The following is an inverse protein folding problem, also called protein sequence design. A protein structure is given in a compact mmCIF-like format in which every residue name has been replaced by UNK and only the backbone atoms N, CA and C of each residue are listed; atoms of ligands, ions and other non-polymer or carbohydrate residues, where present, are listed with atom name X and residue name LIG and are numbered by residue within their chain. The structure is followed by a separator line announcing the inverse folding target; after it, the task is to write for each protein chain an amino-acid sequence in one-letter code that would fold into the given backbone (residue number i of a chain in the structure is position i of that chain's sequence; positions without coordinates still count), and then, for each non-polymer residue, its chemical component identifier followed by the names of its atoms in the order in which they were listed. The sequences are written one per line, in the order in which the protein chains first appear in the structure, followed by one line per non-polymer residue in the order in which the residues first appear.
data_IF_004127860684
#
_entry.id   IF_004127860684
#
_cell.length_a   1.000
_cell.length_b   1.000
_cell.length_c   1.000
_cell.angle_alpha   90.00
_cell.angle_beta   90.00
_cell.angle_gamma   90.00
#
_symmetry.space_group_name_H-M   'P 1'
#
loop_
_entity.id
_entity.type
_entity.pdbx_description
1 polymer ?
#
# COMPACT_ATOMS: atom_id res chain seq x y z
N UNK A 1 -18.03 -4.34 -2.99
CA UNK A 1 -17.23 -4.42 -2.82
C UNK A 1 -15.85 -4.07 -3.98
N UNK A 2 -14.73 -3.65 -3.45
CA UNK A 2 -13.67 -3.22 -4.57
C UNK A 2 -12.45 -3.81 -4.07
N UNK A 3 -11.48 -3.52 -5.00
CA UNK A 3 -10.26 -3.42 -4.98
C UNK A 3 -9.54 -2.92 -5.98
N UNK A 4 -8.09 -2.67 -5.90
CA UNK A 4 -7.66 -1.84 -6.66
C UNK A 4 -7.80 -1.93 -8.40
N UNK A 5 -8.02 -2.60 -8.87
CA UNK A 5 -8.11 -3.43 -10.30
C UNK A 5 -9.07 -4.19 -10.92
N UNK A 6 -10.17 -4.64 -9.22
CA UNK A 6 -11.17 -5.57 -9.81
C UNK A 6 -11.05 -6.86 -9.71
N UNK A 7 -9.92 -7.49 -9.87
CA UNK A 7 -9.22 -9.25 -10.22
C UNK A 7 -9.89 -10.13 -8.82
N UNK A 8 -9.53 -9.69 -8.09
CA UNK A 8 -9.55 -10.22 -6.45
C UNK A 8 -11.49 -9.89 -6.21
N UNK A 9 -11.68 -9.33 -6.63
CA UNK A 9 -13.73 -8.71 -6.34
C UNK A 9 -14.15 -9.92 -7.28
N UNK A 10 -13.95 -10.79 -8.22
CA UNK A 10 -14.38 -11.45 -9.14
C UNK A 10 -14.68 -12.72 -8.00
N UNK A 11 -13.44 -13.51 -7.36
CA UNK A 11 -13.62 -14.47 -6.32
C UNK A 11 -14.12 -14.31 -4.99
N UNK A 12 -13.66 -13.03 -4.88
CA UNK A 12 -14.62 -12.90 -3.26
C UNK A 12 -16.19 -12.41 -3.39
N UNK A 13 -17.21 -12.08 -4.65
CA UNK A 13 -18.37 -11.92 -5.02
C UNK A 13 -18.76 -13.42 -5.14
N UNK A 14 -18.41 -14.42 -5.75
CA UNK A 14 -18.36 -15.58 -6.07
C UNK A 14 -18.49 -16.18 -4.91
N UNK A 15 -17.82 -16.35 -4.51
CA UNK A 15 -17.41 -17.09 -2.81
C UNK A 15 -18.45 -16.69 -1.81
N UNK A 16 -18.98 -15.35 -1.81
CA UNK A 16 -20.00 -14.72 -1.09
C UNK A 16 -21.48 -15.53 -1.51
N UNK A 17 -21.43 -15.33 -2.79
CA UNK A 17 -22.66 -16.08 -3.11
C UNK A 17 -23.10 -17.26 -3.37
N UNK A 18 -22.12 -18.23 -3.28
CA UNK A 18 -22.22 -19.63 -2.65
C UNK A 18 -22.38 -20.03 -1.46
N UNK A 19 -22.14 -18.97 -0.19
CA UNK A 19 -22.80 -18.80 1.01
C UNK A 19 -23.98 -18.35 1.33
N UNK A 20 -24.83 -18.15 0.23
CA UNK A 20 -26.14 -17.40 0.13
C UNK A 20 -26.47 -16.21 -0.10
N UNK A 21 -25.34 -15.40 0.25
CA UNK A 21 -25.61 -13.95 0.25
C UNK A 21 -25.78 -13.26 -1.06
N UNK A 22 -27.07 -12.71 -1.89
CA UNK A 22 -27.62 -12.03 -3.03
C UNK A 22 -26.88 -11.13 -3.55
N UNK A 23 -27.61 -10.22 -2.64
CA UNK A 23 -27.00 -8.89 -3.11
C UNK A 23 -25.65 -8.67 -2.51
N UNK A 24 -24.80 -9.37 -4.21
CA UNK A 24 -23.42 -9.11 -3.92
C UNK A 24 -22.66 -8.26 -5.08
N UNK A 25 -22.07 -7.41 -5.15
CA UNK A 25 -21.72 -6.65 -6.21
C UNK A 25 -20.50 -6.11 -5.74
N UNK A 26 -19.65 -5.73 -7.19
CA UNK A 26 -18.13 -5.69 -6.88
C UNK A 26 -17.96 -4.44 -8.01
N UNK A 27 -16.89 -3.35 -7.92
CA UNK A 27 -16.46 -2.44 -8.98
C UNK A 27 -16.02 -3.14 -10.07
N UNK A 28 -16.61 -2.39 -11.61
CA UNK A 28 -16.12 -2.80 -12.52
C UNK A 28 -14.86 -2.55 -12.97
N UNK A 29 -13.66 -3.08 -12.88
CA UNK A 29 -12.35 -2.31 -13.38
C UNK A 29 -11.59 -1.98 -11.87
N UNK A 30 -12.51 -2.24 -10.57
CA UNK A 30 -11.64 -1.60 -8.85
C UNK A 30 -12.24 0.03 -9.17
N UNK A 31 -11.03 0.00 -8.07
CA UNK A 31 -11.49 1.52 -7.88
C UNK A 31 -10.48 2.12 -9.02
N UNK A 32 -9.44 2.19 -9.34
CA UNK A 32 -9.25 2.49 -10.64
C UNK A 32 -9.76 3.37 -11.60
N UNK A 33 -10.21 2.08 -12.26
CA UNK A 33 -11.29 2.48 -13.51
C UNK A 33 -12.39 3.36 -13.08
N UNK A 34 -13.03 3.13 -12.07
CA UNK A 34 -14.17 4.11 -11.10
C UNK A 34 -13.54 5.82 -11.02
N UNK A 35 -12.08 5.71 -10.95
CA UNK A 35 -11.03 6.97 -10.49
C UNK A 35 -11.24 8.09 -11.89
N UNK A 36 -10.99 7.09 -13.24
CA UNK A 36 -10.54 7.61 -14.28
C UNK A 36 -11.69 8.02 -14.98
N UNK A 37 -12.51 7.31 -15.08
CA UNK A 37 -14.36 7.44 -15.78
C UNK A 37 -15.10 8.21 -14.95
N UNK A 38 -15.12 8.59 -13.69
CA UNK A 38 -15.98 9.38 -12.66
C UNK A 38 -15.86 10.99 -12.73
N UNK A 39 -16.58 11.59 -13.45
CA UNK A 39 -16.26 13.10 -13.43
C UNK A 39 -15.70 13.85 -12.11
N UNK A 40 -15.17 14.55 -11.94
CA UNK A 40 -14.97 15.28 -10.40
C UNK A 40 -16.26 15.56 -9.85
N UNK A 41 -17.22 15.93 -10.43
CA UNK A 41 -18.50 16.53 -9.41
C UNK A 41 -19.40 15.54 -8.94
N UNK A 42 -18.89 14.16 -10.08
CA UNK A 42 -19.68 13.17 -9.64
C UNK A 42 -18.98 12.18 -8.61
N UNK A 43 -17.88 12.16 -7.95
CA UNK A 43 -17.02 11.59 -7.77
C UNK A 43 -17.36 11.54 -6.15
N UNK A 44 -17.53 10.77 -5.49
CA UNK A 44 -17.55 10.16 -4.16
C UNK A 44 -16.19 9.86 -3.11
N UNK A 45 -15.50 9.66 -4.04
CA UNK A 45 -14.64 9.03 -3.60
C UNK A 45 -13.55 10.34 -2.50
N UNK A 46 -13.33 10.06 -1.35
CA UNK A 46 -12.69 10.96 -0.69
C UNK A 46 -11.57 10.41 0.15
N UNK A 47 -10.35 11.18 -0.14
CA UNK A 47 -8.99 10.69 0.22
C UNK A 47 -8.29 10.20 -0.72
N UNK A 48 -7.08 8.99 -0.41
CA UNK A 48 -6.35 8.39 -1.37
C UNK A 48 -6.98 7.20 -1.39
N UNK A 49 -6.57 6.52 -2.03
CA UNK A 49 -6.84 4.74 -2.55
C UNK A 49 -5.45 3.46 -2.41
N UNK A 50 -5.19 3.22 -1.49
CA UNK A 50 -4.07 2.27 -1.27
C UNK A 50 -4.34 1.29 -2.58
N UNK A 51 -2.55 1.45 -3.56
CA UNK A 51 -2.48 0.62 -4.57
C UNK A 51 -1.29 -0.63 -4.31
N UNK A 52 -1.05 -1.53 -4.98
CA UNK A 52 -0.03 -2.35 -4.18
C UNK A 52 1.32 -2.44 -5.28
N UNK A 53 1.64 -1.07 -5.65
CA UNK A 53 3.22 -1.14 -5.98
C UNK A 53 3.88 0.56 -5.17
N UNK A 54 5.22 0.99 -6.27
CA UNK A 54 6.27 2.27 -5.31
C UNK A 54 5.39 2.68 -5.13
N UNK A 55 4.10 3.37 -5.84
CA UNK A 55 3.09 4.77 -5.51
C UNK A 55 2.34 4.73 -4.26
N UNK A 56 2.04 3.72 -3.49
CA UNK A 56 1.45 3.16 -2.06
C UNK A 56 0.24 3.63 -2.17
N UNK A 57 -0.25 4.89 -2.40
CA UNK A 57 -1.51 5.81 -2.59
C UNK A 57 -1.42 6.21 -3.80
N UNK A 58 -2.54 6.82 -4.28
CA UNK A 58 -3.23 7.41 -5.50
C UNK A 58 -4.13 8.21 -5.04
N UNK A 59 -4.18 10.02 -5.65
CA UNK A 59 -5.63 10.89 -5.02
C UNK A 59 -6.59 10.41 -6.04
N UNK A 60 -7.44 11.29 -6.22
CA UNK A 60 -8.69 11.28 -7.14
C UNK A 60 -8.64 11.49 -8.96
N UNK A 61 -7.08 12.10 -8.82
CA UNK A 61 -6.61 12.17 -9.94
C UNK A 61 -5.36 11.02 -10.59
N UNK A 62 -5.78 10.38 -9.93
CA UNK A 62 -4.56 9.07 -10.38
C UNK A 62 -3.28 9.49 -10.05
N UNK A 63 -2.95 10.61 -9.15
CA UNK A 63 -1.54 11.20 -9.06
C UNK A 63 -0.93 10.37 -8.39
N UNK A 64 -0.08 10.18 -8.13
CA UNK A 64 0.87 9.69 -6.52
C UNK A 64 0.58 10.88 -5.36
N UNK A 65 -0.08 9.56 -4.30
CA UNK A 65 -0.48 10.43 -2.84
C UNK A 65 0.46 10.54 -2.13
N UNK A 66 0.21 11.23 -0.95
CA UNK A 66 1.16 11.39 0.48
C UNK A 66 1.61 9.98 1.05
N UNK A 67 0.70 9.08 0.87
CA UNK A 67 1.28 7.78 1.69
C UNK A 67 2.58 6.89 1.79
N UNK A 68 3.65 6.55 2.07
CA UNK A 68 4.56 6.02 2.01
C UNK A 68 4.37 4.62 2.66
N UNK A 69 5.28 3.65 2.62
CA UNK A 69 5.14 2.11 2.75
C UNK A 69 5.88 2.04 3.99
N UNK A 70 4.88 1.29 5.22
CA UNK A 70 5.92 0.89 5.94
C UNK A 70 6.78 -0.05 5.86
N UNK A 71 8.51 -0.37 5.09
CA UNK A 71 9.28 -1.61 5.22
C UNK A 71 9.09 -2.80 5.86
N UNK A 72 8.85 -2.87 7.35
CA UNK A 72 8.46 -3.58 7.54
C UNK A 72 7.38 -4.76 7.67
N UNK A 73 6.20 -4.03 7.78
CA UNK A 73 4.87 -4.57 7.80
C UNK A 73 3.70 -4.67 6.72
N UNK A 74 4.25 -3.21 5.59
CA UNK A 74 3.90 -3.24 4.55
C UNK A 74 2.89 -1.96 4.51
N UNK A 75 2.40 -1.40 5.72
CA UNK A 75 1.12 -0.81 5.70
C UNK A 75 1.37 0.56 5.55
N UNK A 76 0.85 1.20 4.76
CA UNK A 76 0.60 2.13 4.81
C UNK A 76 0.58 3.75 5.92
N UNK A 77 1.03 4.83 5.61
CA UNK A 77 1.97 6.01 6.64
C UNK A 77 1.46 7.00 6.50
N UNK A 78 0.83 8.29 6.68
CA UNK A 78 0.84 9.29 6.72
C UNK A 78 1.88 10.08 7.51
N UNK A 79 2.06 11.63 6.81
CA UNK A 79 3.05 11.67 7.62
C UNK A 79 2.86 11.98 8.94
N UNK A 80 1.74 11.97 9.59
CA UNK A 80 1.75 11.69 11.32
C UNK A 80 1.86 10.88 11.53
N UNK A 81 1.85 9.57 11.06
CA UNK A 81 2.67 8.55 11.62
C UNK A 81 4.10 7.96 11.55
N UNK A 82 4.41 9.13 10.62
CA UNK A 82 5.97 8.92 10.83
C UNK A 82 6.51 9.80 11.66
N UNK A 83 5.66 10.92 12.55
CA UNK A 83 5.87 11.15 13.78
C UNK A 83 6.03 10.60 14.85
N UNK A 84 5.22 9.32 14.68
CA UNK A 84 4.98 8.76 15.83
C UNK A 84 6.28 8.03 16.72
N UNK A 85 6.50 7.95 17.74
CA UNK A 85 7.93 7.56 19.00
C UNK A 85 8.05 5.93 18.12
N UNK A 86 7.25 5.13 17.88
CA UNK A 86 7.39 4.06 17.35
C UNK A 86 7.76 3.72 15.59
N UNK A 87 8.19 4.77 15.17
CA UNK A 87 8.35 4.85 13.50
C UNK A 87 9.94 4.86 13.43
N UNK A 88 10.25 3.62 12.90
CA UNK A 88 11.88 3.91 12.43
C UNK A 88 11.71 3.51 11.15
N UNK A 89 12.12 3.69 10.38
CA UNK A 89 12.45 4.07 8.91
C UNK A 89 12.78 2.64 8.72
N UNK A 90 12.08 1.84 7.51
CA UNK A 90 12.86 0.02 7.36
C UNK A 90 12.75 -0.72 8.06
N UNK A 91 12.49 -0.32 9.43
CA UNK A 91 12.32 -0.82 10.35
C UNK A 91 10.80 -1.45 11.62
N UNK A 92 10.28 -0.58 11.84
CA UNK A 92 8.90 -0.08 12.58
C UNK A 92 8.01 0.98 11.96
N UNK A 93 7.01 0.74 12.70
CA UNK A 93 6.16 1.75 12.82
C UNK A 93 5.03 1.48 13.76
N UNK A 94 4.14 2.22 13.84
CA UNK A 94 3.25 2.21 14.64
C UNK A 94 1.87 1.11 15.13
N UNK A 95 2.00 0.34 13.94
CA UNK A 95 1.13 -0.72 13.58
C UNK A 95 1.95 -2.32 14.03
N UNK A 96 3.30 -2.16 13.90
CA UNK A 96 4.43 -3.32 13.99
C UNK A 96 5.31 -3.67 15.10
N UNK A 97 5.44 -2.36 15.46
CA UNK A 97 6.33 -1.80 16.52
C UNK A 97 5.83 -3.08 17.69
N UNK A 98 5.10 -3.60 18.01
CA UNK A 98 4.93 -4.57 19.62
C UNK A 98 4.94 -6.18 18.71
N UNK A 99 4.72 -6.18 17.52
CA UNK A 99 4.64 -7.37 16.71
C UNK A 99 5.65 -7.72 16.21
N UNK A 100 6.89 -7.15 15.97
CA UNK A 100 8.19 -7.07 15.50
C UNK A 100 9.48 -7.79 16.42
N UNK A 101 9.43 -8.98 15.64
CA UNK A 101 10.42 -9.84 16.60
C UNK A 101 11.84 -9.27 16.84
N UNK A 102 12.94 -8.99 17.60
CA UNK A 102 14.05 -9.03 17.68
C UNK A 102 14.80 -9.50 16.67
N UNK A 103 14.52 -10.69 16.47
CA UNK A 103 15.32 -11.20 14.97
C UNK A 103 15.02 -10.29 13.76
N UNK A 104 13.49 -10.14 13.46
CA UNK A 104 12.91 -9.45 12.45
C UNK A 104 13.55 -8.15 12.65
N UNK A 105 13.82 -7.29 13.57
CA UNK A 105 14.30 -5.76 13.67
C UNK A 105 15.60 -6.12 13.34
N UNK A 106 16.57 -7.09 13.49
CA UNK A 106 18.07 -7.60 13.49
C UNK A 106 18.14 -7.48 11.57
N UNK A 107 17.14 -8.18 11.15
CA UNK A 107 16.93 -8.30 9.80
C UNK A 107 16.69 -6.71 8.91
N UNK A 108 15.86 -5.98 9.41
CA UNK A 108 15.49 -5.07 9.01
C UNK A 108 16.36 -3.67 9.23
N UNK A 109 17.27 -4.05 10.37
CA UNK A 109 18.30 -2.68 10.54
C UNK A 109 19.13 -3.30 9.78
N UNK A 110 19.82 -4.56 9.17
CA UNK A 110 21.00 -4.70 8.41
C UNK A 110 20.56 -4.86 6.82
N UNK A 111 18.92 -5.33 6.30
CA UNK A 111 18.60 -4.49 4.90
C UNK A 111 19.02 -2.99 5.11
N UNK A 112 18.36 -2.08 5.92
CA UNK A 112 18.85 -0.89 5.76
C UNK A 112 20.46 -0.14 5.81
N UNK A 113 20.94 -0.98 6.59
CA UNK A 113 22.46 -0.77 6.12
C UNK A 113 23.29 -1.24 4.82
N UNK A 114 22.37 -2.34 4.91
CA UNK A 114 23.07 -2.48 3.00
C UNK A 114 22.37 -0.94 2.08
N UNK A 115 21.09 -1.11 1.88
CA UNK A 115 20.66 0.28 1.58
C UNK A 115 21.26 1.35 1.20
N UNK A 116 21.45 1.61 2.50
CA UNK A 116 22.47 3.13 3.06
C UNK A 116 24.38 2.90 2.24
N UNK A 117 24.55 1.59 2.17
CA UNK A 117 26.09 1.32 1.32
C UNK A 117 25.70 1.44 0.14
N UNK A 118 24.92 1.28 -0.28
CA UNK A 118 24.78 1.12 -1.85
C UNK A 118 24.50 2.54 -3.01
N UNK A 119 23.48 3.36 -1.88
CA UNK A 119 23.00 4.45 -2.09
C UNK A 119 24.79 5.28 -1.87
N UNK A 120 25.89 5.15 -1.12
CA UNK A 120 26.87 5.98 -0.93
C UNK A 120 27.47 5.69 -2.66
N UNK A 121 27.67 4.18 -2.70
CA UNK A 121 28.04 3.75 -3.87
C UNK A 121 27.56 4.11 -5.47
N UNK A 122 26.54 4.58 -5.04
CA UNK A 122 25.71 4.89 -6.35
C UNK A 122 24.67 3.58 -7.34
N UNK A 123 25.07 2.59 -6.74
CA UNK A 123 24.44 1.47 -6.92
C UNK A 123 22.84 1.43 -6.26
N UNK A 124 21.54 0.63 -7.20
CA UNK A 124 20.73 0.43 -6.91
C UNK A 124 20.47 -0.98 -5.67
N UNK A 125 20.07 -0.83 -5.43
CA UNK A 125 19.76 -2.37 -4.45
C UNK A 125 19.41 -3.54 -4.73
N UNK A 126 18.03 -3.03 -5.43
CA UNK A 126 17.17 -3.74 -6.21
C UNK A 126 16.80 -3.34 -7.42
N UNK A 127 16.43 -4.60 -8.57
CA UNK A 127 15.91 -3.81 -9.79
C UNK A 127 17.19 -3.97 -10.98
N UNK A 128 16.32 -3.87 -12.03
CA UNK A 128 17.78 -4.08 -13.24
C UNK A 128 18.34 -2.77 -12.93
N UNK A 129 19.77 -3.29 -13.57
CA UNK A 129 20.85 -2.63 -14.04
C UNK A 129 20.93 -2.21 -15.48
N UNK A 130 20.61 -0.53 -15.04
CA UNK A 130 19.76 -0.02 -16.50
C UNK A 130 21.26 0.62 -17.30
#
# INVERSE_FOLDING_TARGET
MFCTGGIRCEKSTSYLKQLGFENVFHLDGGILKYLENVKSDENEWKGECFVFDYRVSLNNSLEKGEYEMCYACRMPLSKENKKNKHYVKGQSCEYCYDQTTIKQKKRFNEREKQIKLLKVKNLKHLGPKD
#
